data_IF_290944589846
#
_entry.id   IF_290944589846
#
_cell.length_a   1.000
_cell.length_b   1.000
_cell.length_c   1.000
_cell.angle_alpha   90.00
_cell.angle_beta   90.00
_cell.angle_gamma   90.00
#
_symmetry.space_group_name_H-M   'P 1'
#
loop_
_entity.id
_entity.type
_entity.pdbx_description
1 polymer ?
#
# COMPACT_ATOMS: atom_id res chain seq x y z
N UNK A 1 19.11 10.45 -20.14
CA UNK A 1 18.08 10.14 -19.36
C UNK A 1 17.41 10.31 -18.01
N UNK A 2 16.09 10.93 -18.06
CA UNK A 2 15.74 11.22 -16.37
C UNK A 2 14.83 9.75 -16.21
N UNK A 3 15.10 9.54 -15.09
CA UNK A 3 13.96 8.47 -14.57
C UNK A 3 13.39 9.02 -13.97
N UNK A 4 11.90 9.33 -13.50
CA UNK A 4 10.99 9.75 -12.20
C UNK A 4 10.77 8.74 -11.44
N UNK A 5 10.66 9.16 -10.01
CA UNK A 5 9.92 8.53 -8.99
C UNK A 5 8.11 7.86 -9.46
N UNK A 6 7.52 9.52 -10.46
CA UNK A 6 6.17 8.99 -10.20
C UNK A 6 6.03 7.78 -11.31
N UNK A 7 7.48 7.70 -12.61
CA UNK A 7 7.26 6.68 -13.68
C UNK A 7 7.52 5.31 -12.85
N UNK A 8 7.91 5.17 -11.74
CA UNK A 8 8.65 3.82 -11.06
C UNK A 8 7.32 3.71 -9.97
N UNK A 9 6.64 4.60 -9.58
CA UNK A 9 5.43 4.80 -8.23
C UNK A 9 4.12 4.02 -9.48
N UNK A 10 4.22 4.27 -10.40
CA UNK A 10 3.01 4.02 -11.61
C UNK A 10 3.65 2.32 -12.07
N UNK A 11 4.47 2.09 -12.00
CA UNK A 11 5.27 0.60 -12.90
C UNK A 11 5.04 -0.20 -11.47
N UNK A 12 5.52 -0.01 -10.34
CA UNK A 12 5.27 -0.56 -9.13
C UNK A 12 3.73 -1.15 -9.02
N UNK A 13 2.81 0.21 -9.17
CA UNK A 13 1.43 -0.16 -9.21
C UNK A 13 0.90 -1.34 -9.87
N UNK A 14 1.37 -0.80 -11.34
CA UNK A 14 0.58 -2.10 -12.35
C UNK A 14 1.58 -3.19 -12.27
N UNK A 15 2.32 -3.52 -11.54
CA UNK A 15 3.13 -5.01 -11.24
C UNK A 15 2.32 -5.72 -9.91
N UNK A 16 2.18 -4.67 -8.65
CA UNK A 16 1.50 -5.05 -7.79
C UNK A 16 -0.19 -5.53 -8.38
N UNK A 17 -0.75 -4.99 -9.46
CA UNK A 17 -2.23 -5.09 -9.83
C UNK A 17 -1.59 -6.03 -10.97
N UNK A 18 -0.54 -6.41 -11.93
CA UNK A 18 -1.17 -7.47 -12.24
C UNK A 18 -0.72 -8.84 -11.88
N UNK A 19 0.13 -8.41 -11.09
CA UNK A 19 0.58 -10.01 -10.05
C UNK A 19 -1.11 -10.47 -9.13
N UNK A 20 -1.90 -9.63 -9.21
CA UNK A 20 -3.54 -10.46 -9.32
C UNK A 20 -3.81 -11.05 -10.41
N UNK A 21 -3.32 -10.66 -11.64
CA UNK A 21 -3.17 -11.76 -12.99
C UNK A 21 -2.57 -12.48 -12.81
N UNK A 22 -1.56 -12.85 -12.03
CA UNK A 22 -0.49 -13.82 -11.82
C UNK A 22 -1.03 -14.94 -11.31
N UNK A 23 -1.62 -14.71 -10.13
CA UNK A 23 -1.58 -16.12 -9.02
C UNK A 23 -2.47 -17.15 -9.52
N UNK A 24 -3.72 -16.48 -10.79
CA UNK A 24 -4.49 -17.18 -10.94
C UNK A 24 -4.71 -18.18 -12.66
N UNK A 25 -3.53 -16.86 -13.76
CA UNK A 25 -4.16 -16.91 -14.77
C UNK A 25 -2.65 -16.97 -15.91
N UNK A 26 -1.75 -17.02 -15.64
CA UNK A 26 -0.75 -16.61 -16.56
C UNK A 26 0.62 -17.01 -15.63
N UNK A 27 0.98 -18.15 -15.46
CA UNK A 27 2.33 -19.08 -15.01
C UNK A 27 3.12 -18.74 -15.94
N UNK A 28 3.13 -17.91 -16.84
CA UNK A 28 4.40 -18.26 -18.03
C UNK A 28 5.43 -16.72 -18.24
N UNK A 29 5.03 -15.46 -16.83
CA UNK A 29 5.75 -14.47 -17.07
C UNK A 29 6.73 -14.10 -15.88
N UNK A 30 7.68 -15.19 -15.64
CA UNK A 30 8.79 -14.78 -15.31
C UNK A 30 9.43 -13.01 -15.50
N UNK A 31 9.11 -12.77 -16.65
CA UNK A 31 9.87 -11.28 -17.40
C UNK A 31 9.11 -10.04 -16.68
N UNK A 32 7.83 -10.54 -16.44
CA UNK A 32 7.35 -9.62 -15.73
C UNK A 32 8.05 -9.26 -13.75
N UNK A 33 8.33 -10.26 -13.19
CA UNK A 33 9.17 -10.67 -11.99
C UNK A 33 10.15 -10.15 -11.86
N UNK A 34 10.99 -10.65 -12.97
CA UNK A 34 12.47 -10.04 -13.31
C UNK A 34 12.19 -8.42 -13.72
N UNK A 35 11.40 -7.74 -13.89
CA UNK A 35 11.30 -6.20 -14.31
C UNK A 35 11.01 -5.91 -13.00
N UNK A 36 10.00 -6.18 -12.07
CA UNK A 36 9.74 -5.90 -10.58
C UNK A 36 10.95 -5.53 -9.84
N UNK A 37 11.43 -6.95 -9.92
CA UNK A 37 12.87 -6.72 -8.99
C UNK A 37 13.95 -6.11 -9.46
N UNK A 38 14.00 -5.62 -10.69
CA UNK A 38 15.14 -4.95 -11.19
C UNK A 38 14.77 -3.62 -10.94
N UNK A 39 13.31 -3.38 -10.84
CA UNK A 39 12.95 -1.88 -11.16
C UNK A 39 12.88 -1.24 -9.27
N UNK A 40 12.78 -2.53 -8.17
CA UNK A 40 12.95 -2.00 -6.66
C UNK A 40 14.91 -2.15 -6.73
N UNK A 41 15.62 -3.26 -6.85
CA UNK A 41 16.59 -2.72 -7.09
C UNK A 41 17.26 -1.34 -7.22
N UNK A 42 16.47 -0.74 -8.44
CA UNK A 42 17.34 0.53 -8.75
C UNK A 42 16.36 1.90 -8.09
N UNK A 43 15.15 1.49 -7.65
CA UNK A 43 14.74 2.29 -6.55
C UNK A 43 15.35 2.79 -5.08
N UNK A 44 15.85 0.85 -4.58
CA UNK A 44 16.70 1.13 -3.93
C UNK A 44 18.00 1.71 -3.54
N UNK A 45 18.60 1.58 -4.62
CA UNK A 45 19.89 1.89 -4.71
C UNK A 45 20.23 3.26 -5.15
N UNK A 46 19.14 4.05 -5.69
CA UNK A 46 19.41 5.47 -6.48
C UNK A 46 18.21 5.94 -5.95
N UNK A 47 16.89 6.15 -5.75
CA UNK A 47 15.82 6.82 -5.27
C UNK A 47 16.11 7.25 -3.72
N UNK A 48 16.54 6.41 -3.28
CA UNK A 48 16.50 6.74 -1.32
C UNK A 48 17.87 7.37 -0.86
N UNK A 49 17.74 8.09 -0.53
CA UNK A 49 18.70 8.77 0.15
C UNK A 49 18.85 8.07 1.95
N UNK A 50 19.79 6.91 1.56
CA UNK A 50 20.32 6.67 3.13
C UNK A 50 20.90 7.16 3.73
N UNK A 51 21.55 8.59 3.62
CA UNK A 51 22.16 9.07 4.54
C UNK A 51 21.57 10.14 5.15
N UNK A 52 20.38 10.94 4.38
CA UNK A 52 19.82 11.92 4.83
C UNK A 52 18.29 11.87 5.38
N UNK A 53 17.87 10.76 4.42
CA UNK A 53 16.81 10.14 4.69
C UNK A 53 15.47 10.88 3.84
N UNK A 54 15.10 10.51 2.98
CA UNK A 54 14.32 11.08 1.85
C UNK A 54 14.07 10.47 0.77
N UNK A 55 13.39 10.84 -0.54
CA UNK A 55 13.47 9.63 -1.77
C UNK A 55 13.89 11.38 -2.57
N UNK A 56 14.55 10.86 -3.75
CA UNK A 56 14.84 11.96 -4.75
C UNK A 56 13.56 11.85 -5.62
N UNK A 57 13.14 13.08 -6.08
CA UNK A 57 12.10 12.87 -7.19
C UNK A 57 12.58 12.40 -8.70
N UNK A 58 13.83 13.04 -9.47
CA UNK A 58 14.40 12.05 -10.30
C UNK A 58 15.46 11.83 -9.81
N UNK A 59 15.95 10.77 -11.01
CA UNK A 59 17.23 10.49 -11.16
C UNK A 59 17.57 10.63 -12.28
N UNK A 60 19.19 10.64 -13.11
CA UNK A 60 19.79 10.43 -14.46
C UNK A 60 19.90 8.66 -14.32
N UNK A 61 19.94 8.01 -15.77
CA UNK A 61 20.27 6.60 -16.19
C UNK A 61 21.20 6.46 -15.62
N UNK A 62 22.36 6.89 -15.05
CA UNK A 62 23.31 6.49 -14.27
C UNK A 62 22.98 6.50 -12.66
N UNK A 63 22.15 7.04 -12.07
CA UNK A 63 21.96 6.94 -10.73
C UNK A 63 22.19 8.03 -9.62
N UNK A 64 22.68 9.21 -10.95
CA UNK A 64 23.22 10.51 -10.31
C UNK A 64 21.92 11.05 -9.89
N UNK A 65 21.54 11.67 -8.77
CA UNK A 65 20.02 12.65 -8.54
C UNK A 65 20.17 14.04 -9.20
N UNK A 66 18.90 14.32 -10.02
CA UNK A 66 18.75 15.65 -10.94
C UNK A 66 18.66 16.61 -10.47
N UNK A 67 19.12 17.37 -10.26
CA UNK A 67 19.86 18.54 -9.78
C UNK A 67 19.29 20.16 -10.56
N UNK A 68 18.81 19.95 -11.67
CA UNK A 68 18.26 20.97 -12.16
C UNK A 68 16.33 21.09 -12.01
N UNK A 69 16.09 22.55 -12.63
CA UNK A 69 14.97 22.83 -12.59
C UNK A 69 14.12 22.76 -11.48
N UNK A 70 12.60 22.43 -11.47
CA UNK A 70 11.39 22.69 -10.08
C UNK A 70 11.33 21.56 -9.72
N UNK A 71 11.48 20.27 -10.40
CA UNK A 71 11.21 19.04 -10.25
C UNK A 71 12.66 18.38 -9.94
N UNK A 72 13.39 18.96 -8.64
CA UNK A 72 15.59 18.74 -8.06
C UNK A 72 15.04 17.90 -6.84
N UNK A 73 16.53 17.03 -6.64
CA UNK A 73 16.21 17.08 -5.20
C UNK A 73 15.06 15.75 -4.63
N UNK A 74 14.71 16.60 -3.53
CA UNK A 74 14.04 15.45 -2.70
C UNK A 74 12.34 16.00 -2.63
N UNK A 75 12.44 17.56 -3.33
CA UNK A 75 11.43 18.80 -3.23
C UNK A 75 10.97 18.88 -4.41
N UNK A 76 9.80 18.71 -4.87
CA UNK A 76 8.88 19.21 -5.90
C UNK A 76 7.35 19.50 -5.78
N UNK A 77 7.07 19.87 -6.42
CA UNK A 77 5.61 20.52 -6.55
C UNK A 77 4.81 19.10 -6.57
N UNK A 78 5.24 18.45 -7.16
CA UNK A 78 4.60 17.07 -7.79
C UNK A 78 5.35 15.78 -6.45
N UNK A 79 6.18 15.97 -6.08
CA UNK A 79 6.87 15.19 -4.86
C UNK A 79 5.81 15.40 -3.33
N UNK A 80 4.94 15.00 -3.11
CA UNK A 80 4.37 15.09 -1.89
C UNK A 80 4.44 13.73 -0.83
N UNK A 81 4.08 13.48 -0.05
CA UNK A 81 3.60 12.27 0.75
C UNK A 81 3.33 11.72 0.64
N UNK A 82 1.94 11.96 -0.68
CA UNK A 82 1.03 10.76 -1.21
C UNK A 82 1.68 9.58 -1.75
N UNK A 83 2.11 10.02 -2.60
CA UNK A 83 3.26 9.01 -3.43
C UNK A 83 3.95 7.79 -2.70
N UNK A 84 4.64 8.27 -2.68
CA UNK A 84 5.62 7.68 -1.04
C UNK A 84 4.76 6.88 0.04
N UNK A 85 3.65 7.49 0.79
CA UNK A 85 3.04 6.51 1.45
C UNK A 85 2.15 5.67 1.00
N UNK A 86 1.60 5.71 -0.05
CA UNK A 86 0.69 4.93 -1.40
C UNK A 86 1.71 3.75 -1.73
N UNK A 87 2.82 3.88 -2.01
CA UNK A 87 3.64 3.07 -2.40
C UNK A 87 4.24 2.03 -1.05
N UNK A 88 4.43 2.87 0.01
CA UNK A 88 4.39 2.00 1.21
C UNK A 88 3.67 0.97 1.68
N UNK A 89 2.20 1.70 1.89
CA UNK A 89 1.37 0.69 2.31
C UNK A 89 0.85 -0.20 0.86
N UNK A 90 1.20 -0.15 -0.32
CA UNK A 90 0.62 -1.27 -1.12
C UNK A 90 0.93 -2.15 -0.96
N UNK A 91 2.93 -1.76 -0.82
CA UNK A 91 4.01 -2.70 -0.78
C UNK A 91 3.81 -3.51 0.43
N UNK A 92 3.59 -3.07 1.92
CA UNK A 92 3.21 -3.70 2.66
C UNK A 92 2.12 -4.41 3.08
N UNK A 93 0.79 -4.63 2.18
CA UNK A 93 -0.22 -5.18 2.32
C UNK A 93 -0.41 -6.27 1.75
N UNK A 94 0.48 -6.06 0.27
CA UNK A 94 0.75 -7.22 -0.83
C UNK A 94 1.74 -7.79 -0.12
N UNK A 95 2.65 -7.52 0.32
CA UNK A 95 4.28 -8.54 0.75
C UNK A 95 3.53 -9.53 1.81
N UNK A 96 3.01 -8.62 2.79
CA UNK A 96 2.84 -9.33 4.12
C UNK A 96 1.67 -10.22 3.84
N UNK A 97 0.20 -9.97 3.30
CA UNK A 97 -0.65 -10.54 3.08
C UNK A 97 -0.44 -11.78 1.89
N UNK A 98 0.50 -11.53 0.88
CA UNK A 98 0.03 -12.26 -0.89
C UNK A 98 1.42 -12.91 -0.34
N UNK A 99 2.57 -12.51 0.36
CA UNK A 99 3.70 -13.45 -0.07
C UNK A 99 4.31 -13.81 1.32
N UNK A 100 4.36 -13.04 2.32
CA UNK A 100 4.50 -13.56 3.69
C UNK A 100 3.38 -14.70 4.05
N UNK A 101 2.33 -14.69 3.99
CA UNK A 101 0.93 -15.18 3.94
C UNK A 101 0.71 -14.47 5.50
N UNK A 102 1.19 -13.12 6.24
CA UNK A 102 0.92 -12.99 7.52
C UNK A 102 0.12 -12.20 7.96
N UNK A 103 -0.66 -11.99 8.90
CA UNK A 103 -1.68 -11.22 9.23
C UNK A 103 -1.00 -9.91 8.97
N UNK A 104 -1.95 -9.07 9.22
CA UNK A 104 -1.82 -7.22 8.90
C UNK A 104 -2.67 -6.67 10.08
N UNK A 105 -2.26 -5.67 10.63
CA UNK A 105 -3.16 -5.14 11.34
C UNK A 105 -3.23 -3.38 10.56
N UNK A 106 -5.02 -3.25 10.41
CA UNK A 106 -5.54 -1.90 9.69
C UNK A 106 -6.03 -1.40 10.66
N UNK A 107 -5.82 0.68 10.83
CA UNK A 107 -5.42 1.03 12.16
C UNK A 107 -7.07 2.12 11.28
N UNK A 108 -7.66 2.51 11.96
CA UNK A 108 -8.73 3.36 11.51
C UNK A 108 -9.45 4.41 12.45
N UNK A 109 -9.57 5.66 12.19
CA UNK A 109 -9.91 6.27 13.03
C UNK A 109 -10.99 7.55 12.60
N UNK A 110 -12.27 6.47 12.52
CA UNK A 110 -13.91 7.32 11.80
C UNK A 110 -13.96 8.65 12.30
N UNK A 111 -14.54 9.18 11.81
CA UNK A 111 -15.43 10.19 12.49
C UNK A 111 -16.72 10.07 12.91
N UNK A 112 -17.27 9.91 13.76
CA UNK A 112 -18.57 10.08 14.69
C UNK A 112 -19.76 10.36 13.42
N UNK A 113 -20.37 8.96 13.26
CA UNK A 113 -21.36 9.09 12.02
C UNK A 113 -20.55 9.41 10.38
N UNK A 114 -19.39 9.33 10.23
CA UNK A 114 -19.17 9.57 9.22
C UNK A 114 -18.97 8.56 7.95
N UNK A 115 -19.78 6.92 8.29
CA UNK A 115 -19.88 6.01 7.56
C UNK A 115 -21.59 5.81 7.11
N UNK A 116 -21.85 5.73 6.33
CA UNK A 116 -23.52 5.30 5.99
C UNK A 116 -23.65 4.05 6.46
N UNK A 117 -24.87 4.11 7.09
CA UNK A 117 -24.99 2.98 8.25
C UNK A 117 -23.84 2.51 9.10
N UNK A 118 -23.29 3.37 9.48
CA UNK A 118 -22.34 2.95 10.67
C UNK A 118 -21.20 1.92 9.81
N UNK A 119 -21.07 1.40 8.70
CA UNK A 119 -20.78 0.30 8.55
C UNK A 119 -19.36 0.69 7.62
N UNK A 120 -17.94 -0.11 8.33
CA UNK A 120 -16.60 0.50 8.04
C UNK A 120 -16.17 -0.82 7.32
N UNK A 121 -15.84 -0.55 5.88
CA UNK A 121 -15.41 -0.98 4.72
C UNK A 121 -13.67 -1.36 5.03
N UNK A 122 -13.34 -2.72 5.09
CA UNK A 122 -11.43 -2.77 5.66
C UNK A 122 -10.77 -3.40 3.95
N UNK A 123 -11.65 -3.66 3.07
CA UNK A 123 -11.31 -4.58 2.14
C UNK A 123 -9.97 -3.42 1.00
N UNK A 124 -8.63 -4.01 1.48
CA UNK A 124 -8.16 -3.41 0.31
C UNK A 124 -7.94 -3.51 -1.35
N UNK A 125 -8.27 -2.54 -1.71
CA UNK A 125 -8.38 -3.04 -3.39
C UNK A 125 -7.44 -3.22 -4.14
N UNK A 126 -6.83 -3.57 -4.10
CA UNK A 126 -5.20 -3.83 -4.55
C UNK A 126 -5.64 -5.82 -4.44
N UNK A 127 -6.23 -6.06 -3.97
CA UNK A 127 -5.54 -7.66 -3.40
C UNK A 127 -7.28 -8.20 -4.29
N UNK A 128 -6.70 -9.66 -4.90
CA UNK A 128 -7.87 -10.03 -5.32
C UNK A 128 -9.67 -10.34 -4.34
N UNK A 129 -10.59 -10.31 -4.80
CA UNK A 129 -11.85 -10.11 -4.20
C UNK A 129 -11.25 -12.15 -3.66
N UNK A 130 -12.16 -12.08 -2.08
CA UNK A 130 -12.27 -13.21 -1.60
C UNK A 130 -10.87 -13.72 -1.34
N UNK A 131 -9.80 -13.15 -1.16
CA UNK A 131 -8.50 -13.63 -1.17
C UNK A 131 -8.14 -13.64 0.49
N UNK A 132 -8.41 -12.63 0.86
CA UNK A 132 -8.23 -11.98 2.53
C UNK A 132 -9.46 -12.60 2.98
N UNK A 133 -9.77 -12.37 4.73
CA UNK A 133 -10.47 -11.90 5.78
C UNK A 133 -10.43 -11.30 6.79
N UNK A 134 -11.12 -10.98 7.19
CA UNK A 134 -11.45 -10.31 9.10
C UNK A 134 -10.80 -11.57 10.28
N UNK A 135 -9.89 -10.95 11.09
CA UNK A 135 -9.52 -12.23 11.71
C UNK A 135 -10.73 -11.84 13.03
N UNK A 136 -9.44 -10.34 13.32
CA UNK A 136 -10.47 -9.90 14.67
C UNK A 136 -10.16 -8.88 14.47
N UNK A 137 -11.49 -7.85 15.49
CA UNK A 137 -11.15 -6.42 15.30
C UNK A 137 -11.24 -6.21 16.76
N UNK A 138 -10.78 -4.90 17.19
CA UNK A 138 -10.80 -4.42 18.26
C UNK A 138 -11.06 -2.78 18.33
N UNK A 139 -11.96 -1.91 18.92
CA UNK A 139 -12.41 -1.19 19.34
C UNK A 139 -11.91 -0.29 20.46
N UNK A 140 -11.39 0.64 20.66
CA UNK A 140 -10.60 1.57 21.77
C UNK A 140 -9.99 0.37 22.93
N UNK A 141 -9.21 -0.76 21.93
CA UNK A 141 -8.63 -1.75 22.66
C UNK A 141 -9.71 -2.87 23.27
N UNK A 142 -10.43 -2.64 23.03
CA UNK A 142 -11.36 -3.97 23.52
C UNK A 142 -12.27 -4.97 22.34
N UNK A 143 -12.07 -6.23 22.43
CA UNK A 143 -12.36 -7.04 21.39
C UNK A 143 -13.42 -6.34 20.67
N UNK A 144 -13.75 -6.87 19.84
CA UNK A 144 -15.55 -6.36 18.76
C UNK A 144 -15.49 -7.17 17.88
N UNK A 145 -16.64 -8.19 18.29
CA UNK A 145 -16.99 -8.86 17.18
C UNK A 145 -17.95 -8.97 16.21
N UNK A 146 -18.49 -7.71 16.29
CA UNK A 146 -19.77 -6.96 14.95
C UNK A 146 -19.23 -6.95 13.38
N UNK A 147 -18.68 -8.05 13.26
CA UNK A 147 -18.20 -7.38 11.82
C UNK A 147 -18.42 -8.98 10.81
N UNK A 148 -18.38 -8.42 9.37
CA UNK A 148 -18.42 -9.68 8.36
C UNK A 148 -16.99 -10.15 7.96
N UNK A 149 -16.65 -10.61 8.53
CA UNK A 149 -15.39 -11.89 8.02
C UNK A 149 -15.09 -11.76 6.58
N UNK A 150 -15.98 -12.38 5.62
CA UNK A 150 -15.92 -12.69 4.43
C UNK A 150 -16.45 -11.20 3.48
N UNK A 151 -17.02 -10.75 3.89
CA UNK A 151 -17.71 -9.42 3.52
C UNK A 151 -16.44 -8.10 3.58
N UNK A 152 -15.52 -8.28 4.96
CA UNK A 152 -14.65 -7.60 5.30
C UNK A 152 -15.32 -6.16 5.36
N UNK A 153 -16.23 -5.86 6.03
CA UNK A 153 -17.19 -5.09 7.14
C UNK A 153 -17.42 -5.43 8.56
N UNK A 154 -17.13 -4.16 9.33
CA UNK A 154 -17.06 -3.75 10.59
C UNK A 154 -18.26 -3.12 11.15
N UNK A 155 -19.02 -3.20 11.78
CA UNK A 155 -20.70 -2.42 11.61
C UNK A 155 -19.95 -1.78 13.06
N UNK A 156 -20.10 -0.94 13.03
CA UNK A 156 -19.70 0.81 14.11
C UNK A 156 -20.61 0.08 15.31
N UNK A 157 -20.35 0.62 16.39
CA UNK A 157 -21.27 0.93 17.42
C UNK A 157 -21.60 2.65 17.48
N UNK A 158 -22.72 2.66 17.94
CA UNK A 158 -23.25 4.38 17.80
C UNK A 158 -22.27 5.49 18.60
N UNK A 159 -22.04 5.96 18.20
CA UNK A 159 -20.56 6.88 19.09
C UNK A 159 -20.45 8.86 18.51
N UNK A 160 -20.73 9.51 19.42
CA UNK A 160 -20.44 10.43 19.51
C UNK A 160 -19.15 11.23 19.69
N UNK A 161 -18.28 10.31 19.73
CA UNK A 161 -16.71 10.90 19.55
C UNK A 161 -16.14 9.45 18.02
N UNK A 162 -14.88 9.71 17.75
CA UNK A 162 -13.85 9.16 17.04
C UNK A 162 -13.81 7.73 17.50
N UNK A 163 -14.09 6.24 17.55
CA UNK A 163 -13.45 5.39 17.60
C UNK A 163 -12.10 5.45 17.74
N UNK A 164 -11.34 4.17 17.79
CA UNK A 164 -9.84 4.23 17.46
C UNK A 164 -10.48 2.42 16.90
N UNK A 165 -10.22 1.67 15.54
CA UNK A 165 -10.86 0.88 15.66
C UNK A 165 -9.09 0.01 14.78
N UNK A 166 -8.67 -0.84 15.24
CA UNK A 166 -7.74 -2.21 15.00
C UNK A 166 -9.08 -3.68 14.31
N UNK A 167 -8.20 -3.36 13.24
CA UNK A 167 -8.79 -4.91 12.12
C UNK A 167 -7.59 -5.55 11.85
N UNK A 168 -7.42 -6.36 12.30
CA UNK A 168 -6.41 -7.98 11.55
C UNK A 168 -7.33 -8.47 10.70
N UNK A 169 -6.82 -8.30 9.63
CA UNK A 169 -7.29 -9.46 8.42
C UNK A 169 -6.09 -10.25 8.16
N UNK A 170 -6.07 -11.19 7.63
CA UNK A 170 -5.30 -12.45 6.95
C UNK A 170 -5.97 -13.41 5.69
N UNK A 171 -5.11 -13.76 4.79
CA UNK A 171 -5.12 -14.69 4.06
C UNK A 171 -6.37 -15.78 4.59
N UNK A 172 -6.80 -16.19 3.47
CA UNK A 172 -7.58 -17.59 3.30
C UNK A 172 -6.41 -18.81 2.99
#
# INVERSE_FOLDING_TARGET
>A
MVVSFKLFALNTRIYFRSEHFFQGHMPDKAEYKKYSDESAAYYNAFFLDNNDGGIYFNVLANGVPYLMGTERYKGSHSMSAYHSTELCFLSTVYIDLMIKKRPLDLYFKPLPNGFKNRELRVEPDILPKGSIKIISCEIDGQKYENFDAEGLTVQLPASDSRLKVKVTVGTK
#
